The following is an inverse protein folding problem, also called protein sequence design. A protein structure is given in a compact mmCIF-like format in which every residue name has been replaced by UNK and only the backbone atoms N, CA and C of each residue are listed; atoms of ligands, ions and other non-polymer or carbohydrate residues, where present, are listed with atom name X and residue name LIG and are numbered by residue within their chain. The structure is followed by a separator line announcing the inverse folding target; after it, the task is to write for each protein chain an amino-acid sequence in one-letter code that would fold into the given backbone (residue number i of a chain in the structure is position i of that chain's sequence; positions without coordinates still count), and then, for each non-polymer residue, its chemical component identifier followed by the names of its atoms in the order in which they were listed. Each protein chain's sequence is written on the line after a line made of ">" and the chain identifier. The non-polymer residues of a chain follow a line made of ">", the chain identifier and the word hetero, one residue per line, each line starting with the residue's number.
data_IF_710062763936
#
_entry.id   IF_710062763936
#
_cell.length_a   1.000
_cell.length_b   1.000
_cell.length_c   1.000
_cell.angle_alpha   90.00
_cell.angle_beta   90.00
_cell.angle_gamma   90.00
#
_symmetry.space_group_name_H-M   'P 1'
#
loop_
_entity.id
_entity.type
_entity.pdbx_description
1 polymer ?
#
# COMPACT_ATOMS: atom_id res chain seq x y z
N UNK A 1 31.36 6.27 -1.06
CA UNK A 1 29.75 6.15 -1.26
C UNK A 1 30.18 4.66 -2.18
N UNK A 2 29.90 3.23 -1.62
CA UNK A 2 29.56 2.54 -2.44
C UNK A 2 28.49 1.24 -1.81
N UNK A 3 27.48 2.16 -1.55
CA UNK A 3 26.33 1.04 -0.57
C UNK A 3 25.60 0.51 -2.07
N UNK A 4 25.01 1.28 -3.19
CA UNK A 4 24.26 1.23 -3.99
C UNK A 4 24.47 -0.06 -5.27
N UNK A 5 25.84 -0.40 -5.24
CA UNK A 5 26.19 -1.89 -6.03
C UNK A 5 26.00 -2.95 -5.05
N UNK A 6 25.73 -3.18 -4.12
CA UNK A 6 25.93 -4.32 -3.21
C UNK A 6 23.79 -5.21 -3.54
N UNK A 7 23.28 -4.07 -3.57
CA UNK A 7 22.33 -4.76 -3.53
C UNK A 7 21.92 -5.14 -4.74
N UNK A 8 21.88 -4.37 -5.96
CA UNK A 8 21.76 -4.52 -7.60
C UNK A 8 22.19 -6.04 -7.93
N UNK A 9 23.34 -6.70 -7.21
CA UNK A 9 23.83 -7.97 -7.37
C UNK A 9 22.88 -8.94 -6.57
N UNK A 10 22.92 -8.73 -5.14
CA UNK A 10 21.63 -10.16 -4.41
C UNK A 10 20.32 -10.21 -5.45
N UNK A 11 19.76 -8.81 -5.59
CA UNK A 11 18.72 -8.99 -6.84
C UNK A 11 18.71 -9.16 -8.04
N UNK A 12 19.69 -9.29 -8.58
CA UNK A 12 20.26 -10.34 -9.79
C UNK A 12 20.47 -11.47 -9.33
N UNK A 13 20.47 -12.03 -8.17
CA UNK A 13 21.13 -13.16 -7.97
C UNK A 13 19.42 -13.95 -7.61
N UNK A 14 18.74 -13.04 -6.55
CA UNK A 14 17.39 -13.97 -6.69
C UNK A 14 16.33 -13.94 -7.62
N UNK A 15 16.21 -13.05 -8.53
CA UNK A 15 15.83 -13.02 -9.94
C UNK A 15 16.39 -14.21 -10.50
N UNK A 16 17.60 -14.43 -10.61
CA UNK A 16 18.07 -15.60 -11.41
C UNK A 16 17.38 -16.88 -10.60
N UNK A 17 17.67 -16.46 -9.42
CA UNK A 17 17.74 -18.02 -8.75
C UNK A 17 15.79 -18.35 -8.71
N UNK A 18 15.07 -16.91 -8.87
CA UNK A 18 13.21 -17.33 -8.96
C UNK A 18 13.28 -18.32 -10.55
N UNK A 19 14.06 -17.72 -11.24
CA UNK A 19 13.89 -18.05 -13.08
C UNK A 19 14.82 -19.47 -13.08
N UNK A 20 15.61 -19.97 -12.21
CA UNK A 20 16.01 -21.29 -11.84
C UNK A 20 14.93 -22.30 -11.41
N UNK A 21 13.92 -21.40 -10.13
CA UNK A 21 12.92 -22.48 -9.36
C UNK A 21 11.82 -22.38 -10.63
N UNK A 22 11.71 -21.31 -11.49
CA UNK A 22 10.66 -21.75 -12.63
C UNK A 22 10.32 -22.74 -13.34
N UNK A 23 11.71 -23.80 -13.42
CA UNK A 23 11.46 -25.14 -13.46
C UNK A 23 10.95 -26.37 -12.66
N UNK A 24 10.78 -25.77 -11.59
CA UNK A 24 9.60 -26.81 -10.48
C UNK A 24 8.62 -25.60 -10.20
N UNK A 25 7.54 -25.95 -10.73
CA UNK A 25 5.67 -25.29 -10.43
C UNK A 25 5.84 -25.06 -9.43
N UNK A 26 5.84 -23.75 -8.65
CA UNK A 26 5.64 -23.17 -7.46
C UNK A 26 4.33 -22.61 -7.84
N UNK A 27 3.37 -22.87 -8.34
CA UNK A 27 2.20 -21.49 -8.32
C UNK A 27 2.12 -20.83 -7.48
N UNK A 28 2.61 -20.97 -6.08
CA UNK A 28 3.21 -20.16 -5.19
C UNK A 28 3.89 -19.27 -5.17
N UNK A 29 4.94 -19.35 -5.65
CA UNK A 29 5.87 -18.03 -5.80
C UNK A 29 5.55 -17.28 -7.07
N UNK A 30 4.59 -17.70 -8.14
CA UNK A 30 4.75 -17.11 -9.42
C UNK A 30 4.30 -15.38 -9.20
N UNK A 31 3.36 -15.39 -8.19
CA UNK A 31 2.56 -13.82 -7.64
C UNK A 31 3.91 -13.48 -7.03
N UNK A 32 4.80 -13.87 -6.08
CA UNK A 32 5.57 -12.85 -5.65
C UNK A 32 6.54 -12.47 -7.01
N UNK A 33 7.07 -13.48 -7.46
CA UNK A 33 8.16 -13.57 -8.61
C UNK A 33 7.24 -12.13 -9.63
N UNK A 34 6.03 -12.21 -10.10
CA UNK A 34 5.35 -11.05 -10.25
C UNK A 34 5.43 -9.80 -9.78
N UNK A 35 5.34 -9.58 -8.48
CA UNK A 35 5.59 -8.73 -7.57
C UNK A 35 7.20 -7.76 -7.97
N UNK A 36 7.67 -8.73 -7.67
CA UNK A 36 9.39 -8.60 -7.30
C UNK A 36 9.83 -7.84 -9.05
N UNK A 37 9.02 -8.70 -9.92
CA UNK A 37 9.21 -8.00 -11.46
C UNK A 37 8.57 -6.82 -12.06
N UNK A 38 7.66 -6.35 -11.18
CA UNK A 38 6.65 -5.44 -11.64
C UNK A 38 5.74 -5.56 -12.06
N UNK A 39 4.94 -6.65 -12.63
CA UNK A 39 4.06 -7.25 -12.99
C UNK A 39 3.09 -7.19 -12.15
N UNK A 40 2.91 -7.18 -11.08
CA UNK A 40 1.99 -7.85 -10.63
C UNK A 40 1.92 -6.36 -9.33
N UNK A 41 0.99 -5.55 -9.32
CA UNK A 41 1.08 -4.33 -8.33
C UNK A 41 -0.11 -4.62 -7.29
N UNK A 42 0.98 -4.28 -6.24
CA UNK A 42 0.74 -4.53 -4.67
C UNK A 42 -0.60 -3.52 -4.21
N UNK A 43 -1.68 -4.49 -3.94
CA UNK A 43 -2.74 -3.49 -2.92
C UNK A 43 -2.46 -3.96 -1.17
N UNK A 44 -2.23 -3.20 -0.11
CA UNK A 44 -2.08 -3.58 1.30
C UNK A 44 -3.25 -3.54 2.11
N UNK A 45 -3.67 -3.94 2.44
CA UNK A 45 -4.95 -3.57 3.85
C UNK A 45 -3.84 -3.29 5.02
N UNK A 46 -4.07 -2.00 5.38
CA UNK A 46 -3.57 -1.45 6.42
C UNK A 46 -4.16 -0.48 7.19
N UNK A 47 -3.87 -0.32 8.65
CA UNK A 47 -4.78 0.22 8.72
C UNK A 47 -3.96 1.52 10.34
N UNK A 48 -2.89 1.28 10.62
CA UNK A 48 -1.79 1.80 11.22
C UNK A 48 -0.92 2.71 10.88
N UNK A 49 -0.83 3.95 10.81
CA UNK A 49 0.23 5.17 10.10
C UNK A 49 1.69 4.36 10.06
N UNK A 50 2.08 3.51 11.53
CA UNK A 50 3.48 3.21 11.40
C UNK A 50 3.77 1.74 10.30
N UNK A 51 2.51 1.42 10.60
CA UNK A 51 2.51 0.29 9.79
C UNK A 51 2.50 0.36 8.01
N UNK A 52 1.78 1.24 7.52
CA UNK A 52 1.92 2.05 6.61
C UNK A 52 3.39 2.38 5.80
N UNK A 53 3.90 2.89 6.74
CA UNK A 53 5.14 3.40 6.68
C UNK A 53 6.35 2.47 6.74
N UNK A 54 6.14 1.32 7.27
CA UNK A 54 7.24 0.71 7.33
C UNK A 54 6.87 -0.60 6.02
N UNK A 55 6.15 -0.60 5.61
CA UNK A 55 5.33 -0.87 4.02
C UNK A 55 5.54 -0.44 3.06
N UNK A 56 5.61 0.90 2.91
CA UNK A 56 7.29 1.96 2.31
C UNK A 56 8.34 1.49 2.59
N UNK A 57 9.07 1.79 3.49
CA UNK A 57 10.33 1.22 3.57
C UNK A 57 10.88 -0.13 3.07
N UNK A 58 9.76 -1.02 3.13
CA UNK A 58 10.27 -2.26 2.34
C UNK A 58 9.91 -2.48 1.34
N UNK A 59 8.93 -1.75 0.83
CA UNK A 59 8.78 -1.64 -1.20
C UNK A 59 10.09 -0.86 -1.91
N UNK A 60 10.60 0.24 -1.06
CA UNK A 60 11.81 0.50 -1.48
C UNK A 60 13.40 -0.61 -0.97
N UNK A 61 13.43 -1.42 -0.46
CA UNK A 61 14.35 -2.44 0.40
C UNK A 61 14.40 -3.36 -0.91
N UNK A 62 12.77 -3.81 -1.06
CA UNK A 62 13.09 -5.11 -2.16
C UNK A 62 12.29 -4.43 -3.47
N UNK A 63 12.45 -2.82 -3.83
CA UNK A 63 12.10 -2.17 -5.24
C UNK A 63 10.42 -3.35 -6.00
N UNK A 64 9.88 -2.97 -5.27
CA UNK A 64 8.56 -3.32 -5.32
C UNK A 64 7.68 -2.18 -5.14
N UNK A 65 6.16 -2.15 -6.42
CA UNK A 65 5.56 -1.36 -5.75
C UNK A 65 4.28 -0.99 -5.41
N UNK A 66 3.98 -0.54 -4.22
CA UNK A 66 2.65 -0.51 -3.76
C UNK A 66 2.05 0.74 -4.18
N UNK A 67 0.59 0.23 -4.56
CA UNK A 67 0.02 1.20 -5.24
C UNK A 67 -1.13 1.70 -4.43
N UNK A 68 -1.83 0.82 -3.62
CA UNK A 68 -2.84 1.65 -2.47
C UNK A 68 -2.88 0.89 -1.13
N UNK A 69 -2.77 1.56 0.02
CA UNK A 69 -2.98 1.03 0.95
C UNK A 69 -4.35 1.30 0.80
N UNK A 70 -5.44 0.01 1.42
CA UNK A 70 -6.83 -0.08 2.02
C UNK A 70 -7.26 -0.06 2.98
N UNK A 71 -8.56 0.46 3.33
CA UNK A 71 -9.29 0.99 4.96
C UNK A 71 -8.32 2.08 5.28
N UNK A 72 -7.12 1.72 5.62
CA UNK A 72 -5.70 2.83 5.87
C UNK A 72 -6.35 3.80 7.05
N UNK A 73 -7.00 3.59 7.88
CA UNK A 73 -7.38 4.53 8.82
C UNK A 73 -7.07 5.62 9.35
N UNK A 74 -5.73 5.40 9.98
CA UNK A 74 -4.52 6.67 10.19
C UNK A 74 -3.84 7.23 8.63
N UNK A 75 -4.24 6.95 7.67
CA UNK A 75 -3.28 7.73 6.65
C UNK A 75 -3.75 9.25 6.56
N UNK A 76 -4.31 9.66 7.22
CA UNK A 76 -4.24 11.17 7.64
C UNK A 76 -2.93 11.33 8.61
N UNK A 77 -2.50 10.75 9.10
CA UNK A 77 -1.23 11.03 9.76
C UNK A 77 -0.36 10.79 9.26
N UNK A 78 0.07 10.39 7.67
CA UNK A 78 1.18 10.02 7.32
C UNK A 78 0.88 10.99 5.62
N UNK A 79 -0.27 11.62 4.86
CA UNK A 79 -1.11 12.00 4.49
C UNK A 79 0.36 12.39 3.06
N UNK A 80 1.12 13.46 3.63
CA UNK A 80 2.07 13.67 2.89
C UNK A 80 2.92 12.81 2.28
N UNK A 81 3.64 11.47 3.27
CA UNK A 81 4.30 10.35 2.79
C UNK A 81 3.54 10.02 1.83
N UNK A 82 2.29 9.49 1.95
CA UNK A 82 1.23 9.21 0.79
C UNK A 82 1.50 9.55 -0.19
N UNK A 83 1.49 10.58 -0.43
CA UNK A 83 1.55 11.70 -2.01
C UNK A 83 2.83 11.76 -2.30
N UNK A 84 4.19 12.11 -1.66
CA UNK A 84 5.29 12.07 -1.99
C UNK A 84 5.94 10.55 -2.88
N UNK A 85 4.91 9.59 -2.34
CA UNK A 85 5.68 8.00 -2.50
C UNK A 85 4.33 7.83 -3.71
N UNK A 86 3.21 8.36 -4.09
CA UNK A 86 2.66 8.43 -5.28
C UNK A 86 1.77 7.10 -4.69
N UNK A 87 0.99 7.28 -3.52
CA UNK A 87 0.50 5.64 -3.08
C UNK A 87 -1.05 6.24 -2.39
N UNK A 88 -1.94 5.61 -3.17
CA UNK A 88 -3.60 5.98 -2.66
C UNK A 88 -3.57 5.49 -1.84
N UNK A 89 -4.69 6.24 -1.15
CA UNK A 89 -5.59 5.34 0.25
C UNK A 89 -7.00 5.44 -0.27
N UNK A 90 -7.26 3.71 -0.25
CA UNK A 90 -8.43 3.67 -0.26
C UNK A 90 -9.11 3.55 1.07
N UNK A 91 -10.41 4.45 1.25
CA UNK A 91 -10.41 5.01 2.91
C UNK A 91 -11.77 4.49 3.13
N UNK A 92 -12.15 4.59 4.60
CA UNK A 92 -13.63 4.53 4.58
C UNK A 92 -13.72 6.19 5.70
N UNK A 93 -15.04 6.64 5.30
CA UNK A 93 -15.36 7.87 5.93
C UNK A 93 -16.04 7.02 7.41
N UNK A 94 -17.00 6.31 7.58
CA UNK A 94 -18.07 6.33 7.74
C UNK A 94 -18.00 4.97 9.46
N UNK A 95 -16.64 4.33 9.13
CA UNK A 95 -16.45 3.60 9.98
C UNK A 95 -15.71 3.42 11.19
N UNK A 96 -15.83 4.53 11.89
CA UNK A 96 -15.15 5.14 13.15
C UNK A 96 -15.70 3.90 14.13
N UNK A 97 -14.60 3.60 15.12
CA UNK A 97 -15.00 2.90 16.11
C UNK A 97 -15.86 1.31 16.29
N UNK A 98 -15.52 0.95 14.99
CA UNK A 98 -16.33 -0.37 14.83
C UNK A 98 -15.61 -1.72 15.12
N UNK A 99 -14.06 -1.47 15.12
CA UNK A 99 -13.23 -2.31 16.31
C UNK A 99 -11.84 -1.31 16.67
N UNK A 100 -10.96 -1.88 17.17
CA UNK A 100 -10.30 -1.27 17.89
C UNK A 100 -9.08 -0.66 16.85
N UNK A 101 -9.13 -0.90 15.71
CA UNK A 101 -7.85 -0.81 15.27
C UNK A 101 -8.68 0.74 14.06
N UNK A 102 -9.79 0.91 14.44
CA UNK A 102 -10.32 1.98 13.80
C UNK A 102 -10.83 3.37 14.49
N UNK A 103 -10.81 2.91 16.03
CA UNK A 103 -10.42 4.01 17.02
C UNK A 103 -10.29 5.46 16.73
N UNK A 104 -8.90 5.31 16.08
CA UNK A 104 -8.74 6.62 15.68
C UNK A 104 -8.86 7.09 14.27
N UNK A 105 -9.46 6.84 13.74
CA UNK A 105 -9.98 7.26 12.16
C UNK A 105 -10.41 8.25 12.58
N UNK A 106 -10.76 9.33 11.44
CA UNK A 106 -11.51 10.46 11.56
C UNK A 106 -12.30 10.73 10.37
N UNK A 107 -13.15 11.45 9.91
CA UNK A 107 -14.02 11.39 8.89
C UNK A 107 -13.45 11.99 7.99
N UNK A 108 -12.73 13.15 8.13
CA UNK A 108 -11.71 14.09 7.19
C UNK A 108 -10.67 13.37 6.96
N UNK A 109 -10.27 11.92 6.96
CA UNK A 109 -9.78 11.43 6.64
C UNK A 109 -9.27 11.17 5.02
N UNK A 110 -10.28 10.81 4.22
CA UNK A 110 -10.07 11.11 2.98
C UNK A 110 -9.62 12.80 2.23
N UNK A 111 -10.76 13.49 2.66
CA UNK A 111 -10.03 15.20 2.60
C UNK A 111 -8.29 15.18 2.56
N UNK A 112 -8.24 14.80 3.71
CA UNK A 112 -6.79 15.39 4.31
C UNK A 112 -5.71 14.40 3.27
N UNK A 113 -6.01 13.50 2.66
CA UNK A 113 -5.40 12.52 1.81
C UNK A 113 -5.47 12.78 0.69
N UNK A 114 -6.45 13.23 0.45
CA UNK A 114 -6.67 13.80 -1.13
C UNK A 114 -6.56 15.56 -1.23
N UNK A 115 -6.01 16.13 -0.36
CA UNK A 115 -5.11 17.25 -0.07
C UNK A 115 -3.70 17.83 0.06
N UNK A 116 -2.87 16.27 0.30
CA UNK A 116 -2.06 16.43 0.94
C UNK A 116 -1.14 17.07 -0.62
N UNK A 117 0.56 17.39 0.25
CA UNK A 117 1.21 18.54 -0.81
C UNK A 117 0.44 18.79 -2.02
N UNK A 118 -0.59 19.98 -1.20
CA UNK A 118 -2.02 20.70 -2.02
C UNK A 118 -2.06 19.96 -3.38
N UNK A 119 -2.84 18.99 -3.13
CA UNK A 119 -3.81 18.60 -3.78
C UNK A 119 -2.84 17.06 -4.47
N UNK A 120 -1.81 16.94 -4.47
CA UNK A 120 -1.27 15.57 -5.04
C UNK A 120 -1.29 14.48 -4.58
N UNK A 121 -2.33 14.17 -3.02
CA UNK A 121 -2.38 13.40 -2.80
C UNK A 121 -3.69 12.20 -3.61
N UNK A 122 -3.59 11.04 -3.39
CA UNK A 122 -4.60 10.18 -3.68
C UNK A 122 -5.74 9.59 -3.03
N UNK A 123 -6.60 9.65 -2.89
CA UNK A 123 -7.51 9.36 -1.89
C UNK A 123 -9.21 8.54 -2.62
N UNK A 124 -9.33 7.34 -2.64
CA UNK A 124 -10.10 6.61 -3.05
C UNK A 124 -11.04 6.36 -1.81
N UNK A 125 -12.88 6.39 -1.89
CA UNK A 125 -13.71 6.22 -1.25
C UNK A 125 -14.12 4.65 -1.54
N UNK A 126 -14.52 4.00 -0.32
CA UNK A 126 -14.82 2.40 -0.32
C UNK A 126 -15.01 2.28 0.57
N UNK A 127 -15.77 0.86 0.55
CA UNK A 127 -16.59 0.30 1.70
C UNK A 127 -16.20 -1.55 1.79
N UNK A 128 -16.04 -1.98 2.97
CA UNK A 128 -16.13 -3.65 3.18
C UNK A 128 -17.56 -4.05 3.29
N UNK A 129 -18.25 -3.04 3.24
CA UNK A 129 -19.94 -3.31 3.83
C UNK A 129 -20.55 -3.50 2.85
N UNK A 130 -21.17 -4.49 2.70
CA UNK A 130 -22.75 -4.95 1.64
C UNK A 130 -23.80 -3.90 2.30
N UNK A 131 -23.96 -3.12 3.33
CA UNK A 131 -24.94 -2.19 3.63
C UNK A 131 -24.23 -0.56 3.04
N UNK A 132 -23.22 -0.68 3.48
CA UNK A 132 -22.53 0.76 3.69
C UNK A 132 -22.35 1.21 1.88
N UNK A 133 -22.09 0.24 1.14
CA UNK A 133 -20.96 0.63 -0.01
C UNK A 133 -22.54 1.27 -0.75
N UNK A 134 -24.10 0.74 -0.53
CA UNK A 134 -25.32 1.59 -1.32
C UNK A 134 -25.27 3.31 -1.09
N UNK A 135 -24.12 3.35 -0.24
CA UNK A 135 -24.18 4.52 0.57
C UNK A 135 -22.90 5.83 0.43
N UNK A 136 -21.90 5.19 -0.64
CA UNK A 136 -20.35 5.52 -0.83
C UNK A 136 -20.64 7.30 -1.63
N UNK A 137 -21.82 7.22 -2.02
CA UNK A 137 -21.61 8.92 -2.48
C UNK A 137 -22.00 9.83 -1.19
N UNK A 138 -22.14 9.16 -0.25
CA UNK A 138 -22.68 10.35 1.11
C UNK A 138 -21.58 10.45 2.03
N UNK A 139 -19.94 9.34 1.73
CA UNK A 139 -19.22 9.75 2.12
C UNK A 139 -18.33 10.09 2.01
#
# INVERSE_FOLDING_TARGET
>A
MPSHQLYSNDFELISHHLRLLQGCQALELDTLAGVLSGEILVQNHCYRADEMANMIELSKEFDYKITAFHHAVEAYKIADLLADEGICGALWADWWGFKHEAYDMVPANIAIVDQARSGKGCAIVHSDDEVGIQHLNHD
#
